data_IF_691462318513
#
_entry.id   IF_691462318513
#
_cell.length_a   1.000
_cell.length_b   1.000
_cell.length_c   1.000
_cell.angle_alpha   90.00
_cell.angle_beta   90.00
_cell.angle_gamma   90.00
#
_symmetry.space_group_name_H-M   'P 1'
#
loop_
_entity.id
_entity.type
_entity.pdbx_description
1 polymer ?
#
# COMPACT_ATOMS: atom_id res chain seq x y z
N UNK A 1 -15.27 14.76 -27.72
CA UNK A 1 -14.84 14.64 -27.10
C UNK A 1 -13.57 14.58 -26.77
N UNK A 2 -12.33 15.10 -26.18
CA UNK A 2 -11.39 15.35 -26.88
C UNK A 2 -10.69 14.11 -25.66
N UNK A 3 -9.78 12.88 -26.68
CA UNK A 3 -8.76 12.32 -26.30
C UNK A 3 -7.58 13.05 -26.02
N UNK A 4 -7.35 13.40 -24.60
CA UNK A 4 -5.98 13.44 -23.84
C UNK A 4 -4.95 12.93 -24.61
N UNK A 5 -4.06 13.09 -24.94
CA UNK A 5 -2.97 12.56 -25.55
C UNK A 5 -1.57 12.06 -24.42
N UNK A 6 -1.52 10.72 -24.21
CA UNK A 6 -0.85 10.01 -23.60
C UNK A 6 0.28 10.83 -23.35
N UNK A 7 1.29 11.01 -22.30
CA UNK A 7 2.45 11.73 -22.36
C UNK A 7 3.42 11.11 -21.89
N UNK A 8 3.14 9.66 -21.51
CA UNK A 8 3.95 8.38 -20.67
C UNK A 8 4.50 7.58 -22.14
N UNK A 9 4.98 7.71 -23.42
CA UNK A 9 5.38 6.90 -23.91
C UNK A 9 7.33 6.79 -24.04
N UNK A 10 7.89 5.95 -23.45
CA UNK A 10 9.35 5.65 -23.83
C UNK A 10 9.88 4.21 -23.64
N UNK A 11 10.63 4.14 -24.89
CA UNK A 11 11.71 2.96 -25.36
C UNK A 11 12.88 2.34 -24.40
N UNK A 12 13.02 0.96 -24.47
CA UNK A 12 13.78 -0.01 -23.54
C UNK A 12 15.47 0.23 -23.67
N UNK A 13 15.91 0.06 -22.40
CA UNK A 13 17.65 0.07 -22.55
C UNK A 13 17.50 -0.25 -20.95
N UNK A 14 18.71 -1.37 -20.74
CA UNK A 14 19.87 -2.18 -21.88
C UNK A 14 20.83 -2.40 -20.11
N UNK A 15 21.50 -3.34 -20.17
CA UNK A 15 21.84 -4.12 -18.67
C UNK A 15 23.18 -3.33 -18.22
N UNK A 16 23.87 -3.37 -17.54
CA UNK A 16 25.10 -3.19 -16.75
C UNK A 16 25.52 -4.07 -15.65
N UNK A 17 26.60 -4.68 -15.48
CA UNK A 17 27.59 -5.37 -14.85
C UNK A 17 27.68 -4.86 -13.35
N UNK A 18 28.72 -5.82 -12.73
CA UNK A 18 28.65 -5.89 -11.22
C UNK A 18 29.65 -5.20 -10.51
N UNK A 19 29.76 -4.78 -9.32
CA UNK A 19 30.99 -4.44 -8.50
C UNK A 19 31.26 -4.95 -7.61
N UNK A 20 32.31 -5.16 -6.97
CA UNK A 20 32.91 -5.77 -5.60
C UNK A 20 33.20 -4.86 -4.35
N UNK A 21 33.41 -5.53 -3.04
CA UNK A 21 33.44 -4.64 -1.78
C UNK A 21 34.99 -5.15 -1.42
N UNK A 22 35.52 -3.85 -0.30
CA UNK A 22 36.76 -4.29 0.40
C UNK A 22 36.43 -4.48 2.02
N UNK A 23 37.05 -5.21 2.10
CA UNK A 23 37.43 -5.96 2.94
C UNK A 23 38.29 -4.86 4.58
N UNK A 24 37.30 -5.20 5.75
CA UNK A 24 38.18 -5.47 6.91
C UNK A 24 38.58 -4.81 8.31
N UNK A 25 38.39 -4.89 9.49
CA UNK A 25 39.01 -4.23 10.39
C UNK A 25 38.04 -4.03 11.86
N UNK A 26 37.72 -4.85 12.60
CA UNK A 26 37.33 -4.35 14.14
C UNK A 26 36.47 -5.62 14.32
N UNK A 27 36.46 -6.98 14.76
CA UNK A 27 36.43 -7.74 14.98
C UNK A 27 35.96 -8.29 16.81
N UNK A 28 36.51 -7.44 17.66
CA UNK A 28 36.36 -8.35 19.15
C UNK A 28 35.72 -7.05 20.06
N UNK A 29 35.71 -5.97 20.07
CA UNK A 29 34.78 -4.91 20.85
C UNK A 29 33.32 -4.86 20.02
N UNK A 30 33.19 -5.47 18.62
CA UNK A 30 31.90 -5.74 18.14
C UNK A 30 31.01 -6.75 18.88
N UNK A 31 31.51 -7.60 19.05
CA UNK A 31 31.19 -9.46 19.34
C UNK A 31 29.80 -9.03 20.44
N UNK A 32 30.65 -7.97 21.40
CA UNK A 32 29.32 -8.16 22.79
C UNK A 32 28.48 -6.82 22.65
N UNK A 33 28.36 -6.24 21.82
CA UNK A 33 27.64 -4.96 21.33
C UNK A 33 26.22 -5.71 20.63
N UNK A 34 26.97 -6.48 20.08
CA UNK A 34 26.51 -7.15 18.62
C UNK A 34 25.43 -8.00 19.50
N UNK A 35 26.01 -8.83 20.27
CA UNK A 35 24.82 -9.50 21.56
C UNK A 35 24.00 -9.33 21.72
N UNK A 36 24.47 -8.13 22.84
CA UNK A 36 23.21 -7.30 23.78
C UNK A 36 22.38 -6.36 22.76
N UNK A 37 22.56 -5.96 21.52
CA UNK A 37 21.85 -5.39 20.55
C UNK A 37 21.33 -6.70 19.64
N UNK A 38 21.78 -7.95 19.58
CA UNK A 38 20.63 -9.22 19.10
C UNK A 38 19.35 -9.59 20.15
N UNK A 39 20.12 -9.64 21.24
CA UNK A 39 19.00 -9.75 22.17
C UNK A 39 17.52 -9.30 22.23
N UNK A 40 18.06 -7.58 22.60
CA UNK A 40 16.81 -6.58 22.66
C UNK A 40 16.32 -6.89 20.92
N UNK A 41 17.05 -7.08 20.16
CA UNK A 41 15.96 -7.29 18.63
C UNK A 41 15.65 -8.28 18.46
N UNK A 42 16.16 -9.42 19.10
CA UNK A 42 14.94 -10.86 19.26
C UNK A 42 14.07 -10.61 20.12
N UNK A 43 14.04 -10.36 20.81
CA UNK A 43 13.05 -9.70 22.73
C UNK A 43 11.83 -8.72 21.18
N UNK A 44 12.43 -7.79 20.77
CA UNK A 44 11.60 -7.21 19.84
C UNK A 44 10.77 -7.62 18.88
N UNK A 45 11.28 -8.79 18.09
CA UNK A 45 11.12 -9.10 16.94
C UNK A 45 10.09 -10.68 17.62
N UNK A 46 10.40 -11.37 18.32
CA UNK A 46 9.33 -12.06 19.46
C UNK A 46 7.47 -11.05 19.90
N UNK A 47 8.21 -10.00 19.95
CA UNK A 47 6.76 -9.30 20.50
C UNK A 47 5.73 -9.11 19.55
N UNK A 48 6.62 -8.61 18.64
CA UNK A 48 5.68 -8.16 16.66
C UNK A 48 5.59 -9.26 16.34
N UNK A 49 5.63 -10.73 16.64
CA UNK A 49 6.11 -11.50 16.32
C UNK A 49 4.39 -12.53 17.02
N UNK A 50 4.14 -12.18 18.28
CA UNK A 50 3.19 -12.24 18.96
C UNK A 50 2.53 -11.89 18.50
N UNK A 51 2.27 -10.10 18.90
CA UNK A 51 1.32 -9.18 18.33
C UNK A 51 0.41 -9.79 17.15
N UNK A 52 1.05 -9.94 16.08
CA UNK A 52 0.89 -10.76 14.68
C UNK A 52 -0.04 -12.23 14.58
N UNK A 53 0.45 -13.14 15.51
CA UNK A 53 -0.28 -13.77 15.78
C UNK A 53 -1.78 -13.76 16.62
N UNK A 54 -1.96 -13.11 17.55
CA UNK A 54 -2.26 -12.57 17.96
C UNK A 54 -3.62 -11.86 17.10
N UNK A 55 -3.39 -11.24 16.54
CA UNK A 55 -4.09 -10.42 15.52
C UNK A 55 -4.62 -11.25 13.94
N UNK A 56 -3.82 -12.14 13.60
CA UNK A 56 -4.27 -12.96 12.78
C UNK A 56 -5.59 -13.85 13.36
N UNK A 57 -5.24 -14.39 14.55
CA UNK A 57 -6.14 -15.19 15.55
C UNK A 57 -7.64 -14.67 15.67
N UNK A 58 -7.43 -13.29 16.34
CA UNK A 58 -8.80 -12.85 16.32
C UNK A 58 -9.86 -12.39 14.83
N UNK A 59 -8.96 -12.10 13.74
CA UNK A 59 -9.22 -11.68 12.31
C UNK A 59 -9.96 -13.24 11.84
N UNK A 60 -9.87 -14.28 12.33
CA UNK A 60 -10.05 -15.71 11.53
C UNK A 60 -11.55 -15.76 12.84
N UNK A 61 -11.43 -15.32 14.41
CA UNK A 61 -12.77 -15.67 14.39
C UNK A 61 -13.76 -14.63 13.93
N UNK A 62 -13.62 -13.78 13.71
CA UNK A 62 -14.45 -12.38 13.10
C UNK A 62 -14.88 -12.69 11.52
N UNK A 63 -13.58 -13.51 10.87
CA UNK A 63 -14.21 -14.06 9.41
C UNK A 63 -15.12 -15.63 9.69
N UNK A 64 -14.90 -16.40 10.64
CA UNK A 64 -15.61 -17.26 11.06
C UNK A 64 -17.32 -16.70 11.56
N UNK A 65 -17.55 -15.81 12.10
CA UNK A 65 -18.70 -14.84 12.68
C UNK A 65 -19.46 -14.33 11.15
N UNK A 66 -17.94 -13.66 10.42
CA UNK A 66 -19.17 -12.73 9.18
C UNK A 66 -19.30 -14.07 8.08
N UNK A 67 -18.74 -15.22 7.86
CA UNK A 67 -19.12 -16.29 7.01
C UNK A 67 -20.22 -17.09 7.86
N UNK A 68 -20.74 -17.40 8.72
CA UNK A 68 -21.74 -17.71 9.31
C UNK A 68 -23.20 -16.98 8.92
N UNK A 69 -22.71 -15.66 9.42
CA UNK A 69 -23.81 -15.15 8.86
C UNK A 69 -23.52 -14.69 7.71
N UNK A 70 -23.35 -14.61 6.81
CA UNK A 70 -23.37 -14.59 5.21
C UNK A 70 -23.59 -15.87 4.46
N UNK A 71 -23.62 -17.09 5.24
CA UNK A 71 -24.19 -18.15 5.33
C UNK A 71 -25.80 -18.63 5.32
N UNK A 72 -26.10 -17.68 6.79
CA UNK A 72 -27.65 -17.35 6.61
C UNK A 72 -28.31 -16.57 5.99
N UNK A 73 -27.64 -15.61 4.91
CA UNK A 73 -28.46 -15.46 4.09
C UNK A 73 -28.74 -15.43 3.18
N UNK A 74 -30.08 -16.53 2.23
CA UNK A 74 -30.46 -17.31 1.88
C UNK A 74 -29.88 -17.38 0.19
N UNK A 75 -28.80 -16.74 -0.47
CA UNK A 75 -28.06 -16.73 -1.63
C UNK A 75 -26.81 -16.40 -1.34
N UNK A 76 -25.92 -16.95 -2.61
CA UNK A 76 -24.75 -15.91 -2.44
C UNK A 76 -24.44 -14.65 -2.88
N UNK A 77 -25.32 -13.93 -3.30
CA UNK A 77 -25.13 -12.63 -3.80
C UNK A 77 -25.43 -11.21 -2.52
N UNK A 78 -26.62 -11.67 -1.90
CA UNK A 78 -27.33 -11.33 -0.84
C UNK A 78 -25.79 -11.43 0.20
N UNK A 79 -25.75 -12.89 0.58
CA UNK A 79 -23.70 -12.66 1.31
C UNK A 79 -23.08 -11.68 0.55
N UNK A 80 -22.97 -11.81 -0.59
CA UNK A 80 -21.12 -11.05 -0.55
C UNK A 80 -22.15 -9.75 -0.87
N UNK A 81 -23.21 -8.77 -0.60
CA UNK A 81 -23.57 -7.93 -0.39
C UNK A 81 -23.59 -7.12 0.82
N UNK A 82 -23.76 -8.51 2.16
CA UNK A 82 -23.16 -8.61 2.88
C UNK A 82 -22.12 -7.68 3.54
N UNK A 83 -21.28 -8.70 3.39
CA UNK A 83 -19.74 -8.81 3.25
C UNK A 83 -19.27 -7.05 2.69
N UNK A 84 -19.75 -6.63 2.11
CA UNK A 84 -19.42 -5.17 1.19
C UNK A 84 -19.50 -4.75 2.29
N UNK A 85 -21.27 -4.22 2.38
CA UNK A 85 -21.47 -3.06 3.69
C UNK A 85 -20.95 -3.16 4.61
N UNK A 86 -20.70 -4.22 5.41
CA UNK A 86 -19.77 -4.15 6.55
C UNK A 86 -18.54 -3.66 6.24
N UNK A 87 -17.89 -3.43 5.73
CA UNK A 87 -16.54 -2.71 4.99
C UNK A 87 -16.74 -1.40 4.37
N UNK A 88 -17.53 -1.07 4.44
CA UNK A 88 -17.90 0.58 3.48
C UNK A 88 -17.06 1.47 4.71
N UNK A 89 -16.06 2.45 3.89
CA UNK A 89 -15.10 3.27 4.56
C UNK A 89 -16.12 4.88 4.06
N UNK A 90 -16.34 5.25 4.87
CA UNK A 90 -16.70 6.66 4.75
C UNK A 90 -16.12 7.99 3.77
N UNK A 91 -14.41 7.57 4.20
CA UNK A 91 -13.53 7.70 3.50
C UNK A 91 -12.81 9.64 4.19
N UNK A 92 -13.49 9.92 4.83
CA UNK A 92 -13.57 10.97 5.45
C UNK A 92 -12.42 11.80 6.36
N UNK A 93 -11.56 10.74 6.65
CA UNK A 93 -10.38 10.94 7.80
C UNK A 93 -9.31 10.97 6.59
N UNK A 94 -9.25 10.31 5.78
CA UNK A 94 -7.98 10.24 4.34
C UNK A 94 -8.38 11.00 3.63
N UNK A 95 -9.58 11.94 3.23
CA UNK A 95 -9.77 12.92 2.64
C UNK A 95 -9.46 14.58 3.54
N UNK A 96 -9.85 14.32 5.06
CA UNK A 96 -9.52 15.87 5.81
C UNK A 96 -7.77 15.68 5.76
N UNK A 97 -7.16 14.39 5.83
CA UNK A 97 -5.57 14.74 5.71
C UNK A 97 -4.87 14.38 4.13
N UNK A 98 -5.57 14.18 3.11
CA UNK A 98 -5.20 14.66 1.73
C UNK A 98 -5.39 15.86 1.29
N UNK A 99 -6.56 16.70 2.39
CA UNK A 99 -6.90 17.70 1.97
C UNK A 99 -5.91 18.91 2.89
N UNK A 100 -5.51 18.31 3.92
CA UNK A 100 -4.18 18.82 4.76
C UNK A 100 -3.13 18.81 3.97
N UNK A 101 -2.56 17.96 3.91
CA UNK A 101 -1.34 17.90 3.24
C UNK A 101 -1.06 18.22 2.03
N UNK A 102 -2.03 18.51 0.97
CA UNK A 102 -2.03 19.25 -0.28
C UNK A 102 -1.88 21.16 0.53
N UNK A 103 -2.40 21.54 1.38
CA UNK A 103 -2.48 22.76 1.72
C UNK A 103 -0.92 22.66 2.28
N UNK A 104 -0.75 22.47 3.42
CA UNK A 104 0.21 22.32 4.47
C UNK A 104 1.85 22.26 3.21
N UNK A 105 1.88 21.27 2.18
CA UNK A 105 3.25 21.04 1.66
C UNK A 105 3.13 22.09 0.88
N UNK A 106 1.86 23.00 -0.13
CA UNK A 106 1.82 23.56 -1.02
C UNK A 106 1.98 25.19 -1.02
N UNK A 107 1.92 25.05 0.42
CA UNK A 107 2.12 26.52 0.95
C UNK A 107 3.81 28.01 0.82
N UNK A 108 4.12 27.24 -0.44
CA UNK A 108 5.44 27.33 -0.81
C UNK A 108 6.90 27.87 -0.13
N UNK A 109 6.56 27.36 1.10
CA UNK A 109 8.25 27.23 1.93
C UNK A 109 8.69 25.54 1.58
N UNK A 110 7.64 24.79 1.25
CA UNK A 110 7.93 23.34 0.48
C UNK A 110 8.20 23.55 -0.63
N UNK A 111 6.98 23.25 -1.50
CA UNK A 111 6.17 23.05 -2.78
C UNK A 111 5.62 24.35 -3.37
N UNK A 112 5.16 24.53 -4.33
CA UNK A 112 4.45 25.32 -4.73
C UNK A 112 2.84 24.55 -5.22
N UNK A 113 1.78 25.05 -4.58
CA UNK A 113 0.77 23.91 -4.94
C UNK A 113 0.69 23.92 -6.35
N UNK A 114 1.09 24.24 -6.92
CA UNK A 114 0.86 24.07 -9.11
C UNK A 114 2.28 22.83 -8.87
N UNK A 115 3.07 22.64 -8.31
CA UNK A 115 4.12 21.73 -8.83
C UNK A 115 3.58 20.11 -8.37
N UNK A 116 3.24 19.67 -7.47
CA UNK A 116 3.01 18.61 -7.16
C UNK A 116 1.39 18.50 -7.34
N UNK A 117 0.87 17.33 -7.57
CA UNK A 117 0.08 16.42 -7.30
C UNK A 117 0.02 15.06 -5.47
N UNK A 118 -0.55 15.17 -4.69
CA UNK A 118 -1.28 13.87 -4.23
C UNK A 118 -2.59 12.93 -4.33
N UNK A 119 -1.84 11.91 -4.66
CA UNK A 119 -2.78 11.09 -5.06
C UNK A 119 -3.08 9.46 -4.26
N UNK A 120 -3.80 9.34 -3.87
CA UNK A 120 -4.05 8.42 -2.98
C UNK A 120 -4.52 6.91 -4.27
N UNK A 121 -3.93 5.79 -3.49
CA UNK A 121 -4.20 4.37 -4.61
C UNK A 121 -4.73 3.35 -3.35
N UNK A 122 -4.02 2.08 -4.00
CA UNK A 122 -4.24 0.91 -3.47
C UNK A 122 -6.06 0.92 -2.53
N UNK A 123 -6.00 0.26 -1.11
CA UNK A 123 -7.16 -0.37 -0.69
C UNK A 123 -8.53 0.99 -0.33
N UNK A 124 -7.71 1.78 -0.01
CA UNK A 124 -8.47 3.12 -0.07
C UNK A 124 -9.30 3.13 -1.63
N UNK A 125 -8.52 3.34 -2.90
CA UNK A 125 -8.99 3.65 -3.69
C UNK A 125 -9.82 2.25 -4.65
N UNK A 126 -9.94 1.12 -3.89
CA UNK A 126 -10.35 0.11 -4.76
C UNK A 126 -11.40 -0.99 -3.81
N UNK A 127 -11.42 0.37 -2.62
CA UNK A 127 -12.64 -0.46 -2.12
C UNK A 127 -12.45 -2.36 -1.10
N UNK A 128 -11.00 -2.63 -1.25
CA UNK A 128 -10.72 -3.82 -0.96
C UNK A 128 -9.86 -4.09 0.23
N UNK A 129 -9.93 -3.09 1.02
CA UNK A 129 -9.40 -2.56 2.40
C UNK A 129 -10.16 -4.27 3.49
N UNK A 130 -9.56 -4.84 4.31
CA UNK A 130 -10.30 -5.89 5.40
C UNK A 130 -10.89 -5.03 6.23
N UNK A 131 -11.89 -5.10 6.85
CA UNK A 131 -12.69 -4.43 7.86
C UNK A 131 -11.75 -4.84 9.10
N UNK A 132 -11.13 -4.06 9.59
CA UNK A 132 -9.93 -4.30 11.11
C UNK A 132 -10.89 -5.01 12.11
N UNK A 133 -10.27 -6.07 12.79
CA UNK A 133 -11.04 -6.42 14.10
C UNK A 133 -11.54 -5.53 15.27
N UNK A 134 -10.51 -4.44 15.24
CA UNK A 134 -11.28 -3.21 16.04
C UNK A 134 -12.10 -2.35 14.72
N UNK A 135 -12.76 -1.47 15.16
CA UNK A 135 -13.25 -0.43 14.51
C UNK A 135 -12.06 1.09 14.60
N UNK A 136 -11.10 0.69 15.27
CA UNK A 136 -9.95 1.65 14.65
C UNK A 136 -8.38 1.63 14.27
N UNK A 137 -8.31 -0.05 13.79
CA UNK A 137 -7.63 0.02 12.89
C UNK A 137 -7.81 0.04 11.43
N UNK A 138 -7.47 0.89 10.61
CA UNK A 138 -7.87 1.19 9.22
C UNK A 138 -6.84 0.84 8.55
N UNK A 139 -7.21 0.20 7.06
CA UNK A 139 -6.13 -0.28 6.20
C UNK A 139 -5.12 0.71 5.84
N UNK A 140 -4.05 0.85 5.56
CA UNK A 140 -2.95 1.94 5.08
C UNK A 140 -3.53 2.73 4.16
N UNK A 141 -3.52 4.09 3.97
CA UNK A 141 -3.17 5.04 2.93
C UNK A 141 -2.41 5.13 2.47
N UNK A 142 -2.13 4.53 0.86
CA UNK A 142 -0.87 4.68 -0.07
C UNK A 142 -1.48 6.24 -0.25
N UNK A 143 -0.64 6.81 -0.32
CA UNK A 143 -0.26 7.79 -1.51
C UNK A 143 1.19 8.13 -2.17
N UNK A 144 1.16 8.57 -3.28
CA UNK A 144 2.02 8.73 -4.15
C UNK A 144 1.90 10.37 -4.36
N UNK A 145 3.31 11.04 -4.43
CA UNK A 145 3.27 12.30 -4.66
C UNK A 145 4.35 12.86 -6.13
N UNK A 146 3.46 13.16 -7.32
CA UNK A 146 3.78 13.29 -8.24
C UNK A 146 3.70 14.98 -8.57
N UNK A 147 5.06 15.08 -9.03
CA UNK A 147 6.02 16.37 -9.82
C UNK A 147 5.43 16.08 -10.99
N UNK A 148 4.99 17.72 -11.70
CA UNK A 148 4.14 17.77 -13.22
C UNK A 148 5.62 17.81 -14.01
N UNK A 149 5.62 17.28 -14.81
CA UNK A 149 6.71 17.39 -15.94
C UNK A 149 7.82 16.65 -15.74
N UNK A 150 7.85 15.79 -14.47
CA UNK A 150 8.68 14.40 -14.34
C UNK A 150 8.68 13.10 -14.65
N UNK A 151 9.64 13.02 -15.44
CA UNK A 151 8.84 11.32 -15.53
C UNK A 151 8.76 10.11 -14.25
N UNK A 152 8.63 9.18 -14.36
CA UNK A 152 8.28 8.21 -13.54
C UNK A 152 9.81 7.76 -12.86
N UNK A 153 9.76 8.01 -11.49
CA UNK A 153 11.04 7.00 -11.50
C UNK A 153 11.39 5.63 -11.71
N UNK A 154 12.66 5.23 -12.44
CA UNK A 154 13.11 4.18 -12.34
C UNK A 154 14.65 3.83 -12.28
N UNK A 155 15.08 2.66 -12.27
CA UNK A 155 16.30 2.39 -12.17
C UNK A 155 17.43 3.22 -13.90
N UNK A 156 16.40 3.36 -14.45
CA UNK A 156 17.10 4.06 -15.54
C UNK A 156 17.59 5.51 -15.83
N UNK A 157 16.84 6.44 -14.91
CA UNK A 157 16.75 7.85 -15.04
C UNK A 157 17.42 8.60 -13.57
N UNK A 158 17.92 9.92 -13.64
CA UNK A 158 18.16 10.69 -12.52
C UNK A 158 17.15 10.65 -11.41
N UNK A 159 15.91 10.51 -11.81
CA UNK A 159 14.66 10.76 -11.28
C UNK A 159 15.28 10.64 -9.65
N UNK A 160 15.50 9.43 -9.48
CA UNK A 160 15.89 8.93 -8.14
C UNK A 160 16.61 9.61 -7.39
N UNK A 161 17.77 10.14 -7.78
CA UNK A 161 18.39 10.78 -6.75
C UNK A 161 18.43 12.36 -7.07
N UNK A 162 17.71 13.05 -7.90
CA UNK A 162 17.37 14.27 -8.33
C UNK A 162 16.37 14.97 -7.76
N UNK A 163 15.45 13.94 -7.14
CA UNK A 163 13.43 14.32 -6.95
C UNK A 163 13.22 13.71 -6.01
N UNK A 164 13.08 12.00 -6.02
CA UNK A 164 12.60 11.14 -5.44
C UNK A 164 13.37 10.73 -3.82
N UNK A 165 14.57 11.03 -3.68
CA UNK A 165 14.89 10.78 -2.26
C UNK A 165 15.35 12.02 -1.59
N UNK A 166 15.67 13.33 -2.37
CA UNK A 166 15.87 14.61 -1.71
C UNK A 166 13.90 15.16 -1.22
N UNK A 167 13.46 14.52 -1.97
CA UNK A 167 11.60 14.95 -1.83
C UNK A 167 10.77 13.99 -0.65
N UNK A 168 12.01 12.58 -0.37
CA UNK A 168 11.51 11.70 0.82
C UNK A 168 11.88 12.70 1.89
N UNK A 169 13.35 13.14 2.08
CA UNK A 169 14.27 13.69 3.06
C UNK A 169 13.59 14.48 3.80
N UNK A 170 13.19 15.87 2.54
CA UNK A 170 12.40 17.14 2.79
C UNK A 170 10.83 17.08 3.84
N UNK A 171 10.17 15.94 3.19
CA UNK A 171 8.66 15.53 3.31
C UNK A 171 8.92 14.71 4.82
N UNK A 172 10.12 14.06 5.21
CA UNK A 172 9.99 13.47 6.77
C UNK A 172 10.81 14.43 7.53
N UNK A 173 11.76 15.63 7.12
CA UNK A 173 11.71 16.29 8.17
C UNK A 173 11.18 17.24 8.54
N UNK A 174 9.89 17.89 7.75
CA UNK A 174 8.66 18.74 7.62
C UNK A 174 7.70 17.49 8.57
N UNK A 175 7.18 16.49 8.25
CA UNK A 175 6.87 15.39 9.49
C UNK A 175 6.91 15.89 10.45
N UNK A 176 8.36 15.43 10.91
CA UNK A 176 8.99 15.58 12.07
C UNK A 176 8.71 16.79 13.03
N UNK A 177 8.37 17.72 12.29
CA UNK A 177 8.47 18.85 12.90
C UNK A 177 6.71 19.44 13.19
N UNK A 178 5.89 18.53 12.51
CA UNK A 178 4.64 18.66 13.22
C UNK A 178 4.21 17.75 14.18
N UNK A 179 3.20 18.51 15.42
CA UNK A 179 3.01 17.56 16.90
C UNK A 179 1.77 16.33 16.50
N UNK A 180 1.54 16.00 15.60
CA UNK A 180 0.21 15.05 15.40
C UNK A 180 0.25 14.27 14.32
N UNK A 181 2.31 14.01 13.23
CA UNK A 181 2.20 13.18 12.42
C UNK A 181 3.47 12.93 13.40
N UNK A 182 4.18 11.64 13.53
CA UNK A 182 4.70 10.58 13.68
C UNK A 182 5.25 9.68 12.91
N UNK A 183 6.82 9.83 12.25
CA UNK A 183 7.23 9.38 11.02
C UNK A 183 7.77 7.95 11.49
N UNK A 184 7.28 6.67 11.18
CA UNK A 184 7.86 5.64 11.56
C UNK A 184 8.82 4.68 10.63
N UNK A 185 8.75 4.77 9.77
CA UNK A 185 10.21 4.57 8.45
C UNK A 185 10.32 5.52 7.53
N UNK A 186 11.56 5.19 7.12
CA UNK A 186 11.71 6.17 5.82
C UNK A 186 12.85 4.69 4.77
N UNK A 187 12.39 4.16 4.40
CA UNK A 187 12.90 3.59 3.12
C UNK A 187 12.99 3.79 1.49
N UNK A 188 14.66 4.29 1.81
CA UNK A 188 15.16 4.68 0.54
C UNK A 188 15.73 3.93 -0.91
N UNK A 189 15.91 2.97 0.08
CA UNK A 189 16.77 1.82 -0.82
C UNK A 189 15.89 0.99 -1.48
N UNK A 190 14.55 1.04 -1.31
CA UNK A 190 13.89 -0.04 -1.56
C UNK A 190 13.09 0.12 -3.41
N UNK A 191 12.88 -0.85 -4.12
CA UNK A 191 12.37 -0.69 -5.27
C UNK A 191 11.58 0.42 -5.59
N UNK A 192 10.47 0.83 -4.05
CA UNK A 192 9.96 2.06 -4.22
C UNK A 192 10.19 2.57 -2.96
N UNK A 193 10.69 3.56 -3.14
CA UNK A 193 11.40 4.79 -2.16
C UNK A 193 9.74 4.92 -1.14
N UNK A 194 9.77 5.47 0.43
CA UNK A 194 8.37 5.51 0.60
C UNK A 194 9.00 6.02 1.97
N UNK A 195 8.48 7.08 2.25
CA UNK A 195 8.20 7.52 4.12
C UNK A 195 6.82 6.88 4.71
N UNK A 196 7.00 6.22 5.57
CA UNK A 196 5.81 5.60 6.27
C UNK A 196 5.24 6.63 7.74
N UNK A 197 4.53 6.98 7.86
CA UNK A 197 4.23 7.75 9.29
C UNK A 197 2.25 7.44 9.62
N UNK A 198 2.42 8.16 11.10
CA UNK A 198 1.03 7.89 11.87
C UNK A 198 0.40 8.81 12.10
N UNK A 199 -0.87 8.85 12.07
CA UNK A 199 -1.70 10.03 12.40
C UNK A 199 -2.26 9.31 13.45
N UNK A 200 -3.50 9.91 14.30
CA UNK A 200 -4.15 9.68 15.56
C UNK A 200 -5.10 8.29 15.23
N UNK A 201 -5.44 8.67 13.62
CA UNK A 201 -6.66 7.89 13.14
C UNK A 201 -5.90 6.88 11.77
N UNK A 202 -4.74 6.97 10.98
CA UNK A 202 -4.21 6.76 10.01
C UNK A 202 -2.89 5.85 10.28
N UNK A 203 -2.59 5.19 9.31
CA UNK A 203 -1.09 4.63 9.18
C UNK A 203 -0.89 4.83 7.63
N UNK A 204 -0.07 5.87 7.23
CA UNK A 204 0.62 6.28 5.85
C UNK A 204 1.49 6.09 5.32
N UNK A 205 1.26 5.67 3.78
CA UNK A 205 2.99 5.25 3.33
C UNK A 205 2.61 6.73 1.83
N UNK A 206 3.89 7.52 1.81
CA UNK A 206 4.23 8.16 1.04
C UNK A 206 5.41 7.86 0.06
N UNK A 207 4.97 7.61 -1.08
CA UNK A 207 6.22 7.34 -2.15
C UNK A 207 5.79 8.58 -3.06
N UNK A 208 7.14 8.56 -3.73
CA UNK A 208 7.63 9.88 -4.60
C UNK A 208 7.18 9.57 -6.21
N UNK A 209 7.31 9.88 -7.22
CA UNK A 209 7.16 9.79 -8.63
C UNK A 209 6.83 8.30 -9.14
N UNK A 210 6.26 7.69 -8.76
CA UNK A 210 5.93 6.02 -8.73
C UNK A 210 3.70 6.15 -9.26
N UNK A 211 3.85 6.51 -10.65
CA UNK A 211 2.47 6.50 -10.62
C UNK A 211 1.70 4.64 -11.04
N UNK A 212 2.36 3.72 -10.56
CA UNK A 212 1.70 2.72 -10.86
C UNK A 212 0.89 2.32 -10.00
N UNK A 213 1.16 2.42 -8.88
CA UNK A 213 0.36 2.53 -7.75
C UNK A 213 -1.22 3.00 -8.15
N UNK A 214 -1.35 4.20 -8.63
CA UNK A 214 -2.53 4.91 -9.03
C UNK A 214 -3.16 3.95 -10.12
N UNK A 215 -2.30 3.91 -11.57
CA UNK A 215 -3.09 3.19 -12.64
C UNK A 215 -3.45 1.97 -12.15
N UNK A 216 -2.46 1.25 -11.70
CA UNK A 216 -3.42 -0.29 -10.97
C UNK A 216 -4.53 -0.51 -10.02
N UNK A 217 -4.42 0.66 -9.34
CA UNK A 217 -5.83 0.56 -8.79
C UNK A 217 -6.80 1.28 -9.29
N UNK A 218 -7.12 2.38 -10.15
CA UNK A 218 -7.92 2.15 -10.71
C UNK A 218 -8.52 1.25 -11.75
N UNK A 219 -7.76 1.06 -12.75
CA UNK A 219 -8.31 -0.57 -13.22
C UNK A 219 -8.64 -1.39 -12.44
N UNK A 220 -7.98 -2.23 -11.17
CA UNK A 220 -8.58 -2.88 -10.51
C UNK A 220 -9.75 -2.29 -9.62
N UNK A 221 -10.13 -1.08 -9.32
CA UNK A 221 -11.33 -0.31 -9.08
C UNK A 221 -12.39 -0.30 -10.31
N UNK A 222 -12.21 -0.13 -11.38
CA UNK A 222 -13.09 -0.21 -12.76
C UNK A 222 -13.33 -1.60 -13.02
N UNK A 223 -12.36 -2.72 -12.63
CA UNK A 223 -12.53 -4.13 -12.37
C UNK A 223 -13.96 -4.49 -12.03
N UNK A 224 -13.78 -4.12 -10.58
CA UNK A 224 -14.31 -3.92 -9.92
C UNK A 224 -16.20 -3.62 -9.80
N UNK A 225 -16.32 -2.17 -10.76
CA UNK A 225 -17.85 -2.01 -11.07
C UNK A 225 -17.93 -2.74 -12.38
N UNK A 226 -17.42 -3.11 -13.05
CA UNK A 226 -17.42 -3.74 -14.45
C UNK A 226 -18.57 -4.74 -14.83
N UNK A 227 -18.73 -5.35 -13.45
CA UNK A 227 -18.79 -6.50 -13.33
C UNK A 227 -20.31 -7.17 -12.60
N UNK A 228 -20.65 -8.58 -12.18
CA UNK A 228 -21.95 -8.10 -10.90
C UNK A 228 -21.61 -7.30 -9.82
N UNK A 229 -22.31 -6.13 -9.28
CA UNK A 229 -21.36 -5.43 -8.44
C UNK A 229 -21.27 -6.17 -7.39
N UNK A 230 -20.03 -5.66 -6.88
CA UNK A 230 -20.07 -6.97 -5.01
C UNK A 230 -19.17 -7.63 -5.51
N UNK A 231 -19.34 -8.70 -6.60
CA UNK A 231 -18.99 -9.85 -6.34
C UNK A 231 -17.37 -10.43 -6.27
N UNK A 232 -16.36 -8.90 -7.20
CA UNK A 232 -14.80 -9.09 -7.19
C UNK A 232 -14.73 -8.67 -6.07
N UNK A 233 -15.18 -7.51 -5.41
CA UNK A 233 -14.77 -7.36 -3.87
C UNK A 233 -15.19 -8.40 -3.29
N UNK A 234 -15.97 -8.66 -2.71
CA UNK A 234 -16.51 -9.86 -1.99
C UNK A 234 -15.23 -10.75 -2.08
N UNK A 235 -15.10 -11.30 -3.13
CA UNK A 235 -14.53 -12.31 -3.33
C UNK A 235 -13.02 -12.16 -3.00
N UNK A 236 -12.37 -11.26 -3.67
CA UNK A 236 -10.95 -10.72 -3.22
C UNK A 236 -10.86 -10.53 -1.74
N UNK A 237 -11.55 -10.01 -1.01
CA UNK A 237 -11.81 -9.65 0.70
C UNK A 237 -11.53 -11.35 1.18
N UNK A 238 -12.27 -12.14 0.97
CA UNK A 238 -12.02 -13.29 1.43
C UNK A 238 -11.00 -14.49 0.66
N UNK A 239 -10.51 -14.12 -0.20
CA UNK A 239 -9.02 -14.16 -0.73
C UNK A 239 -8.16 -14.08 0.26
N UNK A 240 -7.76 -12.53 0.37
CA UNK A 240 -7.29 -11.53 1.49
C UNK A 240 -7.03 -12.46 3.13
N UNK A 241 -8.48 -12.36 3.44
CA UNK A 241 -8.60 -13.14 4.71
C UNK A 241 -7.62 -14.77 5.33
N UNK A 242 -8.30 -15.03 3.66
CA UNK A 242 -8.18 -16.97 3.43
C UNK A 242 -6.11 -16.66 3.57
N UNK A 243 -5.64 -15.42 3.06
CA UNK A 243 -4.00 -15.49 2.79
C UNK A 243 -3.26 -15.28 3.70
N UNK A 244 -4.18 -14.08 4.58
CA UNK A 244 -3.47 -13.99 6.14
C UNK A 244 -3.49 -14.94 6.83
N UNK A 245 -4.96 -15.41 7.09
CA UNK A 245 -4.57 -16.73 8.16
C UNK A 245 -4.00 -18.13 7.44
N UNK A 246 -3.26 -18.08 6.59
CA UNK A 246 -2.44 -18.98 6.29
C UNK A 246 -0.85 -18.37 5.78
N UNK A 247 -0.61 -16.94 6.74
CA UNK A 247 0.83 -16.13 6.47
C UNK A 247 1.07 -16.38 4.91
N UNK A 248 0.36 -16.19 3.85
CA UNK A 248 0.94 -15.98 2.76
C UNK A 248 0.49 -15.07 1.82
N UNK A 249 0.69 -13.51 2.84
CA UNK A 249 -0.36 -12.39 2.00
C UNK A 249 1.04 -11.35 2.03
N UNK A 250 1.84 -11.49 1.87
CA UNK A 250 3.15 -10.63 2.15
C UNK A 250 4.44 -11.01 1.42
N UNK A 251 4.84 -10.03 0.16
CA UNK A 251 5.15 -9.90 -1.12
C UNK A 251 7.12 -10.28 -0.58
N UNK A 252 7.15 -9.52 1.00
CA UNK A 252 8.68 -9.43 0.80
C UNK A 252 8.44 -11.11 1.55
N UNK A 253 8.04 -11.87 2.13
CA UNK A 253 8.27 -13.43 2.43
C UNK A 253 8.50 -14.40 1.23
N UNK A 254 8.57 -14.16 0.29
CA UNK A 254 8.19 -14.35 -1.41
C UNK A 254 6.72 -14.97 -1.77
N UNK A 255 5.63 -14.58 -0.91
CA UNK A 255 4.11 -15.09 -0.94
C UNK A 255 3.38 -13.80 -2.15
N UNK A 256 2.32 -14.07 -3.01
CA UNK A 256 1.90 -12.94 -3.66
C UNK A 256 1.59 -12.00 -2.15
N UNK A 257 1.44 -10.67 -3.03
CA UNK A 257 0.84 -9.10 -2.63
C UNK A 257 -0.65 -9.74 -2.65
N UNK A 258 -1.35 -8.98 -2.01
CA UNK A 258 -2.80 -8.28 -1.87
C UNK A 258 -2.99 -8.08 -2.98
N UNK A 259 -2.45 -7.21 -4.30
CA UNK A 259 -2.82 -7.25 -5.58
C UNK A 259 -2.48 -8.22 -6.34
N UNK A 260 -1.77 -8.79 -6.32
CA UNK A 260 -1.44 -10.28 -6.85
C UNK A 260 -2.70 -11.21 -6.49
N UNK A 261 -3.32 -11.29 -5.51
CA UNK A 261 -4.67 -11.96 -5.06
C UNK A 261 -5.46 -11.19 -6.17
N UNK A 262 -5.83 -10.15 -5.67
CA UNK A 262 -6.72 -9.83 -6.48
C UNK A 262 -6.88 -9.97 -8.02
N UNK A 263 -5.68 -9.34 -8.89
CA UNK A 263 -5.65 -10.16 -10.22
C UNK A 263 -5.80 -11.56 -10.80
N UNK A 264 -5.44 -12.57 -9.66
CA UNK A 264 -6.14 -14.20 -9.56
C UNK A 264 -7.52 -14.13 -9.46
N UNK A 265 -7.93 -13.10 -8.91
CA UNK A 265 -9.73 -12.96 -8.32
C UNK A 265 -10.43 -12.83 -9.61
N UNK A 266 -9.83 -11.30 -9.98
CA UNK A 266 -10.26 -10.71 -11.84
C UNK A 266 -10.50 -11.57 -12.57
N UNK A 267 -9.17 -12.40 -12.60
CA UNK A 267 -9.22 -13.45 -14.23
C UNK A 267 -9.57 -14.70 -13.83
N UNK A 268 -9.97 -15.12 -12.25
CA UNK A 268 -10.68 -16.35 -12.51
C UNK A 268 -12.36 -16.12 -12.71
N UNK A 269 -12.79 -14.87 -12.62
CA UNK A 269 -14.14 -14.04 -12.45
C UNK A 269 -14.70 -13.95 -13.95
N UNK A 270 -13.42 -13.27 -14.83
CA UNK A 270 -13.60 -13.04 -16.27
C UNK A 270 -13.43 -14.26 -17.27
N UNK A 271 -13.09 -15.71 -16.48
CA UNK A 271 -12.55 -16.30 -17.25
C UNK A 271 -14.12 -17.24 -17.61
N UNK A 272 -15.05 -16.76 -15.80
CA UNK A 272 -16.48 -17.09 -15.92
C UNK A 272 -17.32 -15.87 -16.34
N UNK A 273 -17.05 -15.28 -17.08
CA UNK A 273 -18.44 -14.35 -17.82
C UNK A 273 -18.73 -12.83 -16.64
N UNK A 274 -18.10 -13.08 -15.74
CA UNK A 274 -18.95 -12.61 -14.06
C UNK A 274 -17.98 -10.84 -14.15
N UNK A 275 -16.80 -10.51 -14.67
CA UNK A 275 -16.34 -8.94 -14.69
C UNK A 275 -15.86 -9.06 -16.37
N UNK A 276 -15.35 -8.11 -17.10
CA UNK A 276 -15.19 -7.77 -18.24
C UNK A 276 -13.77 -7.48 -18.16
N UNK A 277 -12.77 -8.17 -19.14
CA UNK A 277 -11.86 -7.19 -19.24
C UNK A 277 -12.01 -5.87 -19.95
N UNK A 278 -11.46 -4.95 -19.40
CA UNK A 278 -11.56 -3.16 -19.45
C UNK A 278 -10.61 -3.17 -20.50
N UNK A 279 -9.35 -3.75 -20.86
CA UNK A 279 -8.59 -3.50 -22.11
C UNK A 279 -8.82 -4.81 -23.32
N UNK A 280 -8.87 -4.44 -24.36
CA UNK A 280 -9.11 -5.48 -25.47
C UNK A 280 -7.68 -5.76 -25.67
#
# INVERSE_FOLDING_TARGET
>A
QTWRQDPWAFAAIGESAPLTPPLGGGAEEAEEAAAEGEADVEAEMEVEAEGEEAEVDQELEDMAKLMEMAESVGNADAAFEFLNAHNEQDGTAERELLDRLHRDLGGGELWNHGEFELEPFGSFVTELGLPGADSTKRSDLDVVMLFRGTPADSEANQVRDELVIPTLERLSSWMQEQSDLTVTSVVKKARVPIVTFDTEKLSVDISVQQPWGVLNSWHLRDLCDSGLPGRLRALVRLIKMWAKSKGIHTAKDGALSSYGYSLLAASFLAGRGSVKALLP
#
